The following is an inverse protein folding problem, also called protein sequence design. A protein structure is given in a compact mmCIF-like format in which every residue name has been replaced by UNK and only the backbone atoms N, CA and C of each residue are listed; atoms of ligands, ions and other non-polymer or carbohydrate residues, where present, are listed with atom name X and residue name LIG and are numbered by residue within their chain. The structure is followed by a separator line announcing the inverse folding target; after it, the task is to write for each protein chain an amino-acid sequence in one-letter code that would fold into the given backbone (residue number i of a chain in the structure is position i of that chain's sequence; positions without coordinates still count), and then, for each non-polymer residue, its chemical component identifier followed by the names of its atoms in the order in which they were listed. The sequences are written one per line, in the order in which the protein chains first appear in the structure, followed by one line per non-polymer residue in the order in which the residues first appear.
data_IF_090888162388
#
_entry.id   IF_090888162388
#
_cell.length_a   1.000
_cell.length_b   1.000
_cell.length_c   1.000
_cell.angle_alpha   90.00
_cell.angle_beta   90.00
_cell.angle_gamma   90.00
#
_symmetry.space_group_name_H-M   'P 1'
#
loop_
_entity.id
_entity.type
_entity.pdbx_description
1 polymer ?
#
# COMPACT_ATOMS: atom_id res chain seq x y z
N UNK A 1 -15.69 5.75 -2.58
CA UNK A 1 -15.87 4.34 -1.72
C UNK A 1 -14.91 4.79 -0.24
N UNK A 2 -15.58 4.07 0.65
CA UNK A 2 -15.45 4.33 1.83
C UNK A 2 -14.67 2.78 2.25
N UNK A 3 -13.15 2.58 3.25
CA UNK A 3 -12.49 1.46 2.97
C UNK A 3 -11.79 1.56 4.82
N UNK A 4 -12.34 0.37 5.61
CA UNK A 4 -11.79 0.29 6.58
C UNK A 4 -10.32 -0.05 6.86
N UNK A 5 -9.77 0.09 8.22
CA UNK A 5 -8.46 -0.22 8.70
C UNK A 5 -8.94 -2.19 8.36
N UNK A 6 -9.97 -2.50 8.76
CA UNK A 6 -10.40 -4.09 8.70
C UNK A 6 -10.38 -4.49 7.33
N UNK A 7 -11.04 -4.05 6.76
CA UNK A 7 -10.66 -4.28 4.87
C UNK A 7 -9.27 -4.33 4.48
N UNK A 8 -8.04 -3.41 4.94
CA UNK A 8 -6.96 -3.69 4.23
C UNK A 8 -6.33 -4.69 5.07
N UNK A 9 -6.63 -4.70 6.64
CA UNK A 9 -6.09 -6.40 7.29
C UNK A 9 -6.78 -7.57 6.70
N UNK A 10 -8.02 -7.38 6.28
CA UNK A 10 -8.04 -8.42 5.65
C UNK A 10 -7.71 -8.79 4.11
N UNK A 11 -7.33 -8.02 3.62
CA UNK A 11 -6.96 -7.87 1.99
C UNK A 11 -5.40 -8.39 2.62
N UNK A 12 -4.62 -7.90 3.48
CA UNK A 12 -3.12 -8.01 3.63
C UNK A 12 -3.31 -9.68 4.43
N UNK A 13 -4.25 -9.99 4.88
CA UNK A 13 -3.98 -11.99 4.98
C UNK A 13 -4.76 -12.65 3.76
N UNK A 14 -5.51 -11.98 3.24
CA UNK A 14 -5.54 -12.47 1.89
C UNK A 14 -4.37 -12.78 0.83
N UNK A 15 -3.78 -11.46 0.84
CA UNK A 15 -2.29 -12.01 0.10
C UNK A 15 -1.61 -13.30 0.74
N UNK A 16 -1.57 -13.14 2.10
CA UNK A 16 -0.99 -14.45 2.86
C UNK A 16 -1.64 -15.84 2.38
N UNK A 17 -2.68 -15.94 2.71
CA UNK A 17 -3.61 -17.05 2.44
C UNK A 17 -3.74 -17.35 0.55
N UNK A 18 -3.79 -16.67 0.05
CA UNK A 18 -3.25 -17.07 -1.63
C UNK A 18 -1.66 -17.48 -1.72
N UNK A 19 -0.68 -17.02 -1.34
CA UNK A 19 0.57 -17.19 -0.94
C UNK A 19 1.31 -18.58 -0.16
N UNK A 20 -0.04 -18.78 1.00
CA UNK A 20 0.50 -19.99 1.92
C UNK A 20 0.71 -21.20 0.93
N UNK A 21 1.98 -21.70 1.97
CA UNK A 21 2.56 -22.92 1.69
C UNK A 21 1.94 -23.90 2.29
N UNK A 22 0.58 -25.03 1.19
CA UNK A 22 -0.25 -26.05 1.69
C UNK A 22 0.83 -26.70 2.74
N UNK A 23 0.62 -27.46 3.79
CA UNK A 23 1.46 -28.16 4.53
C UNK A 23 1.90 -29.76 3.98
N UNK A 24 2.63 -30.07 4.33
CA UNK A 24 2.74 -31.43 4.09
C UNK A 24 1.68 -32.31 4.29
N UNK A 25 0.51 -32.79 3.26
CA UNK A 25 -0.32 -33.66 3.69
C UNK A 25 0.40 -35.12 2.80
N UNK A 26 1.02 -36.25 3.41
CA UNK A 26 1.16 -37.76 2.84
C UNK A 26 0.51 -37.90 1.26
N UNK A 27 1.16 -37.22 0.08
CA UNK A 27 1.26 -37.33 -1.16
C UNK A 27 1.79 -37.33 -1.90
N UNK A 28 1.71 -38.52 -2.61
CA UNK A 28 2.80 -39.33 -3.42
C UNK A 28 2.62 -41.23 -4.01
N UNK A 29 4.01 -41.49 -4.64
CA UNK A 29 3.24 -42.59 -5.48
C UNK A 29 3.76 -43.37 -4.46
N UNK A 30 4.28 -43.46 -3.22
CA UNK A 30 4.45 -44.18 -1.92
C UNK A 30 3.19 -44.57 -1.35
N UNK A 31 2.17 -43.41 -1.14
CA UNK A 31 0.98 -43.66 -0.88
C UNK A 31 -0.23 -43.98 -2.06
N UNK A 32 0.16 -44.49 -3.09
CA UNK A 32 -0.68 -44.87 -4.43
C UNK A 32 -1.57 -43.76 -5.24
N UNK A 33 -0.99 -42.23 -5.03
CA UNK A 33 -2.25 -41.20 -5.06
C UNK A 33 -0.77 -40.85 -6.67
N UNK A 34 -1.27 -41.88 -7.94
CA UNK A 34 -1.16 -41.37 -9.26
C UNK A 34 -1.82 -40.23 -9.90
N UNK A 35 -2.58 -39.37 -8.99
CA UNK A 35 -3.03 -38.02 -10.05
C UNK A 35 -2.40 -36.57 -9.75
N UNK A 36 -1.89 -35.78 -11.16
CA UNK A 36 -1.25 -35.17 -10.96
C UNK A 36 -1.40 -33.88 -9.67
N UNK A 37 -0.65 -33.23 -9.41
CA UNK A 37 -0.73 -32.00 -8.41
C UNK A 37 -1.75 -30.99 -9.07
N UNK A 38 -2.60 -30.45 -8.48
CA UNK A 38 -3.05 -29.23 -8.84
C UNK A 38 -2.29 -28.65 -8.30
N UNK A 39 -1.99 -27.44 -9.50
CA UNK A 39 -1.62 -26.06 -9.24
C UNK A 39 -2.42 -24.70 -8.09
N UNK A 40 -1.30 -24.25 -7.30
CA UNK A 40 -2.36 -23.03 -6.36
C UNK A 40 -2.87 -22.10 -7.58
N UNK A 41 -3.51 -21.16 -7.44
CA UNK A 41 -3.99 -20.00 -7.96
C UNK A 41 -2.76 -19.20 -8.27
N UNK A 42 -1.82 -18.68 -7.04
CA UNK A 42 -0.72 -18.40 -6.99
C UNK A 42 0.41 -18.34 -7.67
N UNK A 43 0.34 -20.05 -8.41
CA UNK A 43 1.27 -20.37 -9.44
C UNK A 43 0.96 -19.74 -10.92
N UNK A 44 -0.35 -19.82 -11.03
CA UNK A 44 -0.90 -19.90 -12.38
C UNK A 44 -0.29 -18.27 -12.61
N UNK A 45 -0.85 -17.37 -11.64
CA UNK A 45 -0.55 -16.23 -12.55
C UNK A 45 1.80 -15.66 -11.84
N UNK A 46 2.13 -15.20 -13.64
CA UNK A 46 3.53 -15.40 -13.36
C UNK A 46 4.06 -13.62 -13.26
N UNK A 47 2.94 -12.50 -13.72
CA UNK A 47 3.25 -11.43 -13.50
C UNK A 47 2.16 -11.17 -13.23
N UNK A 48 1.96 -10.26 -12.38
CA UNK A 48 0.59 -8.97 -11.70
C UNK A 48 1.06 -8.20 -11.89
N UNK A 49 -0.02 -7.48 -12.28
CA UNK A 49 0.29 -5.49 -12.35
C UNK A 49 -0.97 -5.02 -12.47
N UNK A 50 -1.39 -5.00 -10.53
CA UNK A 50 -2.14 -4.16 -9.79
C UNK A 50 -2.32 -2.53 -10.22
N UNK A 51 -2.95 -1.77 -10.44
CA UNK A 51 -3.57 -0.73 -11.08
C UNK A 51 -4.71 0.00 -10.52
N UNK A 52 -4.51 0.80 -9.08
CA UNK A 52 -5.43 1.54 -8.46
C UNK A 52 -5.24 2.89 -9.12
N UNK A 53 -6.31 3.31 -9.43
CA UNK A 53 -7.08 5.02 -9.90
C UNK A 53 -7.88 5.52 -9.23
N UNK A 54 -7.60 6.39 -8.25
CA UNK A 54 -8.57 7.25 -7.06
C UNK A 54 -8.92 8.49 -7.88
N UNK A 55 -10.22 9.05 -8.21
CA UNK A 55 -10.26 10.44 -8.59
C UNK A 55 -10.18 11.19 -7.04
N UNK A 56 -10.88 10.53 -5.95
CA UNK A 56 -10.72 10.95 -4.88
C UNK A 56 -10.29 10.47 -3.57
N UNK A 57 -9.10 10.17 -2.92
CA UNK A 57 -8.50 9.42 -1.70
C UNK A 57 -8.83 10.23 -0.83
N UNK A 58 -9.63 9.30 0.50
CA UNK A 58 -9.35 10.23 1.97
C UNK A 58 -8.81 8.96 2.41
N UNK A 59 -8.33 9.57 3.24
CA UNK A 59 -7.17 8.32 4.82
C UNK A 59 -7.37 9.21 5.69
N UNK A 60 -8.27 8.83 7.00
CA UNK A 60 -8.40 9.14 8.16
C UNK A 60 -8.04 8.14 9.51
N UNK A 61 -6.49 8.43 10.04
CA UNK A 61 -6.35 7.73 10.76
C UNK A 61 -6.43 7.95 12.30
N UNK A 62 -6.46 7.44 12.99
CA UNK A 62 -6.26 7.87 14.59
C UNK A 62 -5.34 7.01 15.33
N UNK A 63 -4.31 7.76 15.97
CA UNK A 63 -3.28 6.60 16.97
C UNK A 63 -3.46 5.65 17.88
N UNK A 64 -5.06 5.86 18.28
CA UNK A 64 -5.39 5.04 19.46
C UNK A 64 -7.00 5.04 19.30
N UNK A 65 -7.18 3.80 20.10
CA UNK A 65 -8.68 3.91 20.73
C UNK A 65 -9.55 5.25 21.03
N UNK A 66 -8.62 5.68 22.22
CA UNK A 66 -9.13 7.26 22.74
C UNK A 66 -8.94 7.94 21.52
N UNK A 67 -8.57 8.17 20.69
CA UNK A 67 -9.14 9.09 19.13
C UNK A 67 -8.23 10.46 19.79
N UNK A 68 -7.27 10.15 20.56
CA UNK A 68 -6.47 11.95 20.92
C UNK A 68 -5.72 12.46 20.02
N UNK A 69 -5.39 11.97 19.12
CA UNK A 69 -4.50 12.38 17.92
C UNK A 69 -4.78 11.96 16.62
N UNK A 70 -4.92 12.43 15.95
CA UNK A 70 -4.81 11.45 14.25
C UNK A 70 -3.96 12.16 13.10
N UNK A 71 -4.43 11.54 12.12
CA UNK A 71 -3.55 12.28 10.64
C UNK A 71 -4.98 11.74 9.69
N UNK A 72 -5.14 13.38 9.06
CA UNK A 72 -6.24 13.31 7.90
C UNK A 72 -5.53 13.64 6.88
N UNK A 73 -5.65 12.53 5.47
CA UNK A 73 -4.81 12.89 4.12
C UNK A 73 -6.00 12.66 3.41
N UNK A 74 -6.02 13.78 2.80
CA UNK A 74 -6.85 13.98 1.35
C UNK A 74 -6.04 14.00 0.01
N UNK A 75 -6.29 13.85 -0.95
CA UNK A 75 -5.72 13.43 -2.30
C UNK A 75 -6.66 13.53 -3.62
N UNK A 76 -6.58 14.97 -4.13
CA UNK A 76 -7.44 15.05 -5.15
C UNK A 76 -7.49 14.42 -6.40
N UNK A 77 -6.72 13.43 -6.71
CA UNK A 77 -6.23 12.76 -7.53
C UNK A 77 -5.54 11.62 -7.60
N UNK A 78 -4.89 10.10 -7.43
CA UNK A 78 -3.84 9.70 -7.72
C UNK A 78 -3.88 8.01 -8.23
N UNK A 79 -2.95 7.45 -8.65
CA UNK A 79 -2.51 6.34 -9.51
C UNK A 79 -1.59 5.70 -9.08
N UNK A 80 -1.69 4.29 -8.23
CA UNK A 80 -0.47 3.25 -7.43
C UNK A 80 -0.47 2.28 -8.88
N UNK A 81 0.39 1.97 -9.73
CA UNK A 81 0.62 0.66 -10.01
C UNK A 81 2.01 0.26 -9.20
N UNK A 82 1.78 -1.09 -9.70
CA UNK A 82 2.62 -2.06 -9.16
C UNK A 82 2.93 -3.40 -9.66
N UNK A 83 3.93 -3.86 -10.70
CA UNK A 83 4.55 -4.61 -11.38
C UNK A 83 5.36 -5.94 -10.28
N UNK A 84 4.38 -6.88 -10.05
CA UNK A 84 5.21 -8.07 -9.55
C UNK A 84 5.50 -9.42 -10.48
N UNK A 85 6.99 -9.91 -9.76
CA UNK A 85 6.56 -11.20 -10.78
C UNK A 85 7.15 -12.58 -9.95
N UNK A 86 6.75 -13.43 -9.94
CA UNK A 86 6.71 -14.78 -9.20
C UNK A 86 8.01 -15.56 -10.15
N UNK A 87 9.01 -15.90 -9.28
CA UNK A 87 10.22 -16.40 -9.86
C UNK A 87 9.81 -18.15 -8.47
N UNK A 88 10.07 -19.36 -9.70
CA UNK A 88 9.41 -20.24 -9.20
C UNK A 88 11.42 -21.45 -9.05
N UNK A 89 11.63 -20.94 -7.98
CA UNK A 89 13.14 -21.45 -7.49
C UNK A 89 13.52 -22.58 -7.08
N UNK A 90 13.91 -23.60 -7.55
CA UNK A 90 13.65 -24.84 -7.09
C UNK A 90 15.32 -25.45 -6.28
N UNK A 91 14.66 -26.31 -5.67
CA UNK A 91 15.75 -26.78 -4.60
C UNK A 91 16.76 -27.34 -4.31
N UNK A 92 17.69 -26.60 -3.78
CA UNK A 92 19.01 -27.46 -3.85
C UNK A 92 19.42 -28.38 -2.60
N UNK A 93 18.44 -29.97 -2.81
CA UNK A 93 19.05 -30.65 -2.19
C UNK A 93 18.99 -32.42 -2.70
N UNK A 94 19.28 -32.52 -2.12
CA UNK A 94 19.09 -34.83 -2.08
C UNK A 94 17.86 -34.94 -2.07
N UNK A 95 16.47 -33.65 -1.97
CA UNK A 95 15.07 -34.31 -1.40
C UNK A 95 13.91 -33.76 -2.61
N UNK A 96 13.02 -34.51 -3.57
CA UNK A 96 12.33 -34.01 -4.43
C UNK A 96 11.51 -32.86 -3.28
N UNK A 97 11.52 -31.77 -4.35
CA UNK A 97 10.49 -30.83 -3.21
C UNK A 97 9.94 -30.10 -4.27
N UNK A 98 8.87 -29.21 -4.10
CA UNK A 98 8.25 -28.88 -5.45
C UNK A 98 9.14 -27.20 -5.04
N UNK A 99 9.26 -26.51 -6.06
CA UNK A 99 9.92 -24.86 -6.28
C UNK A 99 9.11 -24.09 -5.27
N UNK A 100 9.92 -23.43 -4.76
CA UNK A 100 9.45 -22.54 -4.22
C UNK A 100 9.00 -20.93 -4.93
N UNK A 101 8.10 -20.44 -4.47
CA UNK A 101 7.30 -19.05 -5.42
C UNK A 101 8.02 -17.94 -4.25
N UNK A 102 9.04 -17.07 -5.39
CA UNK A 102 9.48 -16.26 -4.90
C UNK A 102 9.14 -15.29 -5.84
N UNK A 103 8.19 -14.28 -4.67
CA UNK A 103 7.19 -12.62 -5.08
C UNK A 103 8.30 -11.80 -4.83
N UNK A 104 8.41 -11.20 -6.34
CA UNK A 104 10.07 -9.91 -6.71
C UNK A 104 8.54 -8.72 -7.05
N UNK A 105 8.98 -7.62 -6.57
CA UNK A 105 8.23 -6.81 -7.05
C UNK A 105 9.39 -5.79 -8.21
N UNK A 106 8.89 -6.30 -9.64
CA UNK A 106 9.57 -5.35 -10.75
C UNK A 106 9.85 -3.61 -11.11
N UNK A 107 8.43 -3.40 -10.66
CA UNK A 107 8.69 -1.83 -10.61
C UNK A 107 7.07 -1.21 -9.90
N UNK A 108 7.51 -0.01 -8.73
CA UNK A 108 6.20 0.65 -8.52
C UNK A 108 6.16 1.84 -8.77
N UNK A 109 5.03 2.65 -9.01
CA UNK A 109 5.13 3.80 -9.73
C UNK A 109 3.66 4.51 -8.30
N UNK A 110 3.62 5.34 -7.95
CA UNK A 110 2.84 6.24 -7.28
C UNK A 110 2.54 7.70 -7.97
N UNK A 111 1.57 8.34 -8.10
CA UNK A 111 0.99 9.58 -8.46
C UNK A 111 0.05 10.19 -7.62
N UNK A 112 0.42 10.98 -6.72
CA UNK A 112 -0.04 11.71 -6.32
C UNK A 112 -0.59 13.59 -6.47
N UNK A 113 -2.04 14.07 -6.54
CA UNK A 113 -1.83 15.68 -6.98
C UNK A 113 -2.81 15.81 -6.10
N UNK A 114 -2.62 17.45 -5.46
CA UNK A 114 -3.62 17.97 -4.77
C UNK A 114 -4.11 17.13 -3.90
N UNK A 115 -2.55 16.45 -2.80
CA UNK A 115 -2.12 16.57 -1.62
C UNK A 115 -2.46 17.51 -0.56
N UNK A 116 -3.54 17.26 0.58
CA UNK A 116 -3.75 17.97 2.45
C UNK A 116 -3.48 17.26 2.81
N UNK A 117 -2.67 17.41 3.95
CA UNK A 117 -2.34 16.79 5.26
C UNK A 117 -2.95 17.50 6.17
N UNK A 118 -3.91 17.24 7.32
CA UNK A 118 -3.99 17.70 8.34
C UNK A 118 -3.53 16.50 9.71
N UNK A 119 -3.22 17.19 10.84
CA UNK A 119 -3.41 16.85 11.99
C UNK A 119 -4.35 16.74 13.11
N UNK A 120 -5.41 15.96 13.44
CA UNK A 120 -6.70 15.58 13.88
C UNK A 120 -5.89 15.38 15.44
N UNK A 121 -6.84 16.67 16.28
CA UNK A 121 -7.21 16.81 17.77
C UNK A 121 -8.38 16.05 17.74
N UNK A 122 -8.69 15.57 19.28
CA UNK A 122 -9.71 15.43 19.83
C UNK A 122 -9.68 16.93 21.01
N UNK A 123 -11.46 17.59 20.67
CA UNK A 123 -11.49 18.48 22.02
C UNK A 123 -12.24 17.42 22.92
N UNK A 124 -11.91 18.11 24.16
CA UNK A 124 -11.94 17.33 25.32
C UNK A 124 -13.31 17.79 25.97
N UNK A 125 -14.15 18.57 25.18
CA UNK A 125 -15.76 18.27 25.49
C UNK A 125 -16.76 17.97 25.92
N UNK A 126 -16.72 17.44 27.46
CA UNK A 126 -17.41 17.05 28.19
C UNK A 126 -18.42 15.82 27.12
N UNK A 127 -18.35 15.07 26.60
CA UNK A 127 -19.57 14.02 26.27
C UNK A 127 -18.85 12.66 26.30
N UNK A 128 -18.99 12.06 27.31
CA UNK A 128 -18.99 10.54 27.60
C UNK A 128 -19.97 9.75 27.02
N UNK A 129 -20.72 10.10 26.53
CA UNK A 129 -21.75 9.59 25.60
C UNK A 129 -22.25 9.44 24.17
N UNK A 130 -20.97 9.54 23.34
CA UNK A 130 -21.13 9.61 22.01
C UNK A 130 -20.55 8.28 21.60
N UNK A 131 -22.04 7.60 20.68
CA UNK A 131 -21.70 6.18 20.21
C UNK A 131 -20.11 6.59 18.95
N UNK A 132 -19.67 5.32 19.19
CA UNK A 132 -18.64 5.01 18.16
C UNK A 132 -18.79 5.70 16.97
N UNK A 133 -19.79 5.54 16.49
CA UNK A 133 -19.72 5.86 14.70
C UNK A 133 -19.51 7.41 15.03
N UNK A 134 -20.07 8.65 16.15
CA UNK A 134 -20.14 9.68 16.16
C UNK A 134 -18.65 10.43 16.97
N UNK A 135 -17.87 9.49 16.73
CA UNK A 135 -16.68 9.82 17.92
C UNK A 135 -15.83 10.76 16.91
N UNK A 136 -15.74 10.95 15.51
CA UNK A 136 -15.06 11.53 14.84
C UNK A 136 -15.49 12.65 13.92
N UNK A 137 -16.61 13.12 14.64
CA UNK A 137 -17.42 14.39 13.96
C UNK A 137 -16.77 15.67 14.83
N UNK A 138 -16.23 15.53 16.05
CA UNK A 138 -15.53 16.71 17.31
C UNK A 138 -14.37 16.85 16.95
N UNK A 139 -13.68 16.41 16.03
CA UNK A 139 -12.38 16.41 15.85
C UNK A 139 -11.54 17.71 15.27
N UNK A 140 -10.83 18.43 15.67
CA UNK A 140 -9.92 19.67 15.19
C UNK A 140 -9.38 19.56 14.30
N UNK A 141 -9.08 20.15 13.26
CA UNK A 141 -8.87 19.78 12.00
C UNK A 141 -7.42 20.97 12.07
N UNK A 142 -6.19 20.70 12.64
CA UNK A 142 -4.98 21.51 12.25
C UNK A 142 -4.41 20.86 11.02
N UNK A 143 -3.81 22.28 10.16
CA UNK A 143 -3.31 22.19 8.73
C UNK A 143 -1.90 21.53 9.27
N UNK A 144 -1.01 21.07 8.61
CA UNK A 144 0.18 20.32 8.47
C UNK A 144 0.66 20.54 7.21
N UNK A 145 0.40 20.23 6.06
CA UNK A 145 0.95 20.64 4.66
C UNK A 145 0.35 19.95 3.36
N UNK A 146 0.90 21.05 2.39
CA UNK A 146 -0.14 20.73 1.14
C UNK A 146 0.80 20.31 -0.13
N UNK A 147 0.72 19.31 -1.19
CA UNK A 147 1.33 19.38 -1.89
C UNK A 147 0.78 19.44 -3.09
N UNK A 148 1.14 20.32 -3.87
CA UNK A 148 0.09 20.08 -5.75
C UNK A 148 0.58 18.97 -6.19
N UNK A 149 1.92 18.14 -6.30
CA UNK A 149 2.20 17.15 -7.06
C UNK A 149 3.42 16.03 -5.99
N UNK A 150 2.75 14.49 -5.68
CA UNK A 150 4.16 13.78 -5.72
C UNK A 150 4.00 12.84 -6.38
N UNK A 151 5.26 12.25 -7.04
CA UNK A 151 5.46 11.16 -7.73
C UNK A 151 6.73 10.32 -7.05
N UNK A 152 6.20 9.32 -6.96
CA UNK A 152 7.37 8.64 -6.32
C UNK A 152 7.53 7.08 -7.52
N UNK A 153 8.57 7.27 -8.07
CA UNK A 153 8.94 5.78 -8.68
C UNK A 153 10.72 4.85 -8.21
N UNK A 154 9.75 3.69 -8.44
CA UNK A 154 10.85 2.64 -7.80
C UNK A 154 10.80 1.70 -8.91
N UNK A 155 12.02 1.46 -9.73
CA UNK A 155 12.28 -0.22 -10.56
C UNK A 155 13.44 -0.88 -9.74
N UNK A 156 13.00 -2.54 -10.03
CA UNK A 156 14.30 -3.06 -9.49
C UNK A 156 15.02 -3.49 -10.77
N UNK A 157 16.09 -3.28 -10.96
CA UNK A 157 17.02 -3.42 -11.87
C UNK A 157 17.32 -5.01 -11.76
N UNK A 158 16.69 -5.81 -12.20
CA UNK A 158 16.80 -7.43 -12.08
C UNK A 158 15.97 -8.04 -13.08
N UNK A 159 16.33 -7.37 -14.24
CA UNK A 159 15.67 -8.59 -15.52
C UNK A 159 17.27 -8.23 -16.32
N UNK A 160 17.88 -9.79 -16.00
CA UNK A 160 18.68 -9.96 -17.06
C UNK A 160 18.85 -10.25 -18.68
N UNK A 161 19.43 -8.50 -18.72
CA UNK A 161 19.82 -8.27 -19.92
C UNK A 161 21.51 -7.68 -19.67
N UNK A 162 22.39 -8.03 -20.55
CA UNK A 162 23.47 -7.70 -20.17
C UNK A 162 23.43 -6.40 -21.51
N UNK A 163 23.98 -5.66 -19.99
CA UNK A 163 24.76 -3.73 -20.44
C UNK A 163 25.59 -3.78 -19.36
N UNK A 164 26.84 -3.36 -19.75
CA UNK A 164 27.91 -2.84 -18.87
C UNK A 164 27.37 -1.72 -18.25
N UNK A 165 27.97 -1.63 -16.85
CA UNK A 165 28.06 -0.45 -16.42
C UNK A 165 27.05 0.32 -15.77
N UNK A 166 27.32 0.53 -14.36
CA UNK A 166 27.05 0.65 -13.44
C UNK A 166 25.46 1.69 -13.47
N UNK A 167 24.48 1.50 -12.77
CA UNK A 167 24.05 2.27 -12.21
C UNK A 167 22.96 1.65 -10.58
N UNK A 168 22.94 1.79 -9.60
CA UNK A 168 22.65 1.82 -8.52
C UNK A 168 21.37 1.95 -8.47
N UNK A 169 20.32 1.19 -7.59
CA UNK A 169 18.95 0.89 -7.64
C UNK A 169 18.52 2.35 -7.45
N UNK A 170 17.92 3.31 -8.66
CA UNK A 170 17.46 4.55 -8.58
C UNK A 170 15.74 5.08 -7.70
N UNK A 171 16.14 5.53 -6.76
CA UNK A 171 15.25 5.74 -5.83
C UNK A 171 14.70 6.99 -6.10
N UNK A 172 14.09 7.27 -7.19
CA UNK A 172 13.69 8.44 -7.56
C UNK A 172 12.21 9.09 -6.44
N UNK A 173 12.22 10.01 -5.50
CA UNK A 173 11.09 10.77 -5.36
C UNK A 173 11.48 12.10 -5.52
N UNK A 174 10.28 12.79 -6.11
CA UNK A 174 10.23 13.97 -6.84
C UNK A 174 9.06 14.53 -5.68
N UNK A 175 9.08 15.41 -5.40
CA UNK A 175 7.94 16.50 -4.70
C UNK A 175 8.36 18.09 -5.67
N UNK A 176 6.86 18.49 -5.83
CA UNK A 176 6.84 19.55 -6.73
C UNK A 176 6.14 20.20 -5.91
N UNK A 177 6.54 21.61 -4.88
CA UNK A 177 5.56 22.25 -4.58
C UNK A 177 4.90 22.37 -3.16
N UNK A 178 5.17 23.45 -2.04
CA UNK A 178 4.54 23.66 -0.96
C UNK A 178 3.63 24.84 -1.48
N UNK A 179 2.24 24.59 -1.28
CA UNK A 179 1.78 25.44 -1.55
C UNK A 179 0.75 25.83 -0.39
N UNK A 180 1.21 26.86 0.09
CA UNK A 180 0.34 27.30 1.41
C UNK A 180 -0.59 28.29 1.06
N UNK A 181 -1.66 27.93 1.59
CA UNK A 181 -2.99 29.00 1.27
C UNK A 181 -3.32 30.20 2.13
N UNK A 182 -2.46 30.03 3.77
CA UNK A 182 -2.74 31.11 4.57
C UNK A 182 -2.03 32.66 4.89
N UNK A 183 -1.11 32.60 3.95
CA UNK A 183 -0.08 33.53 3.49
C UNK A 183 -0.91 34.94 2.82
N UNK A 184 -1.94 35.03 2.20
CA UNK A 184 -2.71 35.61 1.32
C UNK A 184 -4.14 36.56 1.63
N UNK A 185 -4.46 36.61 3.31
CA UNK A 185 -5.64 36.81 3.55
C UNK A 185 -5.41 37.71 4.65
N UNK A 186 -3.90 38.07 4.95
CA UNK A 186 -3.75 39.29 5.75
C UNK A 186 -3.43 40.49 5.57
N UNK A 187 -3.18 40.73 4.19
CA UNK A 187 -2.77 42.05 3.72
C UNK A 187 -3.42 42.62 2.45
N UNK A 188 -4.92 42.59 2.79
CA UNK A 188 -5.66 43.52 2.41
C UNK A 188 -7.16 44.39 2.91
N UNK A 189 -7.06 44.33 4.36
CA UNK A 189 -7.88 44.51 5.56
C UNK A 189 -6.99 45.48 6.42
N UNK A 190 -6.06 46.08 5.82
CA UNK A 190 -5.92 47.59 6.69
C UNK A 190 -5.07 48.72 5.62
N UNK A 191 -5.98 49.56 4.80
CA UNK A 191 -6.00 50.55 4.45
C UNK A 191 -7.49 51.33 3.94
#
# INVERSE_FOLDING_TARGET
MLLYSTTLRWLSNFGYAVNAVSRPVCKGPIFGNQAPPKLKLSRHYRNVKPSFQFPELKVSYWSSYAQQLGIEWICGAGKIDSHFRLNLVPYEGNLIRRSMGQWQIMATTCELSNTKIYLLKRQESSSQNQSPSNRSLGAERNFLLSLSSMSYRRDNVSDGLNTPDNLSPTKHSTFKGISDPQARKKEFEET
#
